data_IF_296109174782
#
_entry.id   IF_296109174782
#
_cell.length_a   1.000
_cell.length_b   1.000
_cell.length_c   1.000
_cell.angle_alpha   90.00
_cell.angle_beta   90.00
_cell.angle_gamma   90.00
#
_symmetry.space_group_name_H-M   'P 1'
#
loop_
_entity.id
_entity.type
_entity.pdbx_description
1 polymer ?
#
# COMPACT_ATOMS: atom_id res chain seq x y z
N UNK A 1 -14.98 31.60 -53.54
CA UNK A 1 -14.67 32.42 -52.48
C UNK A 1 -13.67 32.53 -51.80
N UNK A 2 -12.39 32.14 -52.21
CA UNK A 2 -11.08 32.36 -51.63
C UNK A 2 -10.67 33.49 -52.71
N UNK A 3 -11.16 33.94 -53.74
CA UNK A 3 -10.87 35.07 -54.28
C UNK A 3 -10.57 36.37 -53.86
N UNK A 4 -9.49 37.20 -54.50
CA UNK A 4 -9.38 38.90 -54.19
C UNK A 4 -10.98 39.21 -53.73
N UNK A 5 -11.06 39.89 -52.25
CA UNK A 5 -13.14 40.63 -52.70
C UNK A 5 -13.06 41.72 -53.56
N UNK A 6 -12.39 42.68 -54.17
CA UNK A 6 -12.42 43.51 -55.03
C UNK A 6 -12.49 42.81 -56.94
N UNK A 7 -11.53 41.44 -56.58
CA UNK A 7 -12.51 40.66 -58.16
C UNK A 7 -13.42 39.92 -57.66
N UNK A 8 -13.83 39.79 -56.32
CA UNK A 8 -15.46 38.91 -56.38
C UNK A 8 -16.58 40.11 -56.34
N UNK A 9 -15.97 41.01 -55.97
CA UNK A 9 -17.17 42.26 -56.31
C UNK A 9 -17.37 42.58 -57.35
N UNK A 10 -16.04 42.38 -58.31
CA UNK A 10 -16.21 42.99 -59.68
C UNK A 10 -17.11 42.07 -60.60
N UNK A 11 -16.68 40.29 -60.06
CA UNK A 11 -17.67 39.68 -60.80
C UNK A 11 -19.41 39.48 -60.51
N UNK A 12 -19.46 39.78 -59.21
CA UNK A 12 -20.79 39.67 -58.70
C UNK A 12 -21.32 40.94 -59.24
N UNK A 13 -21.12 42.07 -59.78
CA UNK A 13 -21.49 43.15 -60.04
C UNK A 13 -22.04 42.97 -61.86
N UNK A 14 -20.92 41.63 -62.46
CA UNK A 14 -20.94 41.87 -63.88
C UNK A 14 -22.34 40.67 -64.01
N UNK A 15 -22.19 39.82 -63.13
CA UNK A 15 -23.45 38.85 -62.59
C UNK A 15 -24.93 39.50 -63.19
N UNK A 16 -24.97 40.38 -61.94
CA UNK A 16 -26.36 41.76 -61.35
C UNK A 16 -26.67 42.23 -62.67
N UNK A 17 -24.75 42.62 -63.32
CA UNK A 17 -25.65 43.42 -64.85
C UNK A 17 -26.33 42.35 -65.96
N UNK A 18 -25.37 41.29 -66.10
CA UNK A 18 -25.89 40.28 -66.76
C UNK A 18 -27.31 39.92 -66.56
N UNK A 19 -27.56 39.23 -65.35
CA UNK A 19 -29.08 39.35 -65.37
C UNK A 19 -30.04 40.19 -65.32
N UNK A 20 -29.71 41.65 -64.96
CA UNK A 20 -30.61 42.75 -65.52
C UNK A 20 -30.76 42.76 -67.17
N UNK A 21 -29.80 42.85 -67.93
CA UNK A 21 -29.92 42.51 -69.57
C UNK A 21 -30.81 41.17 -69.83
N UNK A 22 -30.75 39.86 -69.23
CA UNK A 22 -31.42 39.47 -69.55
C UNK A 22 -32.93 39.23 -68.70
N UNK A 23 -33.18 40.32 -68.32
CA UNK A 23 -34.88 40.30 -67.67
C UNK A 23 -35.20 41.10 -68.65
N UNK A 24 -34.58 42.02 -69.68
CA UNK A 24 -35.16 43.08 -70.80
C UNK A 24 -36.41 42.09 -71.42
N UNK A 25 -37.36 42.82 -72.04
CA UNK A 25 -38.39 42.41 -72.96
C UNK A 25 -37.84 42.65 -74.41
N UNK A 26 -36.77 43.71 -74.40
CA UNK A 26 -36.16 43.76 -75.68
C UNK A 26 -34.75 43.80 -75.68
N UNK A 27 -34.14 42.76 -75.14
CA UNK A 27 -32.92 42.76 -75.04
C UNK A 27 -32.32 43.31 -76.66
N UNK A 28 -31.37 44.05 -77.13
CA UNK A 28 -30.71 44.23 -78.22
C UNK A 28 -29.79 42.90 -78.09
N UNK A 29 -28.99 42.31 -79.16
CA UNK A 29 -27.68 41.13 -79.22
C UNK A 29 -26.74 41.79 -79.11
N UNK A 30 -26.44 43.25 -79.49
CA UNK A 30 -25.61 43.96 -78.59
C UNK A 30 -25.41 44.10 -77.41
N UNK A 31 -26.06 44.40 -76.75
CA UNK A 31 -26.70 44.88 -75.05
C UNK A 31 -25.68 43.15 -74.44
N UNK A 32 -26.54 42.25 -74.99
CA UNK A 32 -26.22 40.66 -74.76
C UNK A 32 -24.77 40.24 -74.73
N UNK A 33 -24.58 40.58 -76.06
CA UNK A 33 -22.94 40.62 -75.98
C UNK A 33 -22.22 41.21 -75.53
N UNK A 34 -22.25 42.40 -74.98
CA UNK A 34 -21.58 43.22 -73.77
C UNK A 34 -21.15 42.76 -72.65
N UNK A 35 -22.81 42.18 -72.34
CA UNK A 35 -22.98 42.15 -71.10
C UNK A 35 -22.27 40.75 -70.76
N UNK A 36 -22.16 39.30 -71.30
CA UNK A 36 -21.37 38.70 -71.02
C UNK A 36 -19.67 38.35 -71.47
N UNK A 37 -19.30 39.47 -72.43
CA UNK A 37 -17.58 40.07 -72.55
C UNK A 37 -17.37 40.20 -71.03
N UNK A 38 -18.22 41.10 -70.72
CA UNK A 38 -18.06 42.06 -69.48
C UNK A 38 -17.84 40.73 -67.56
N UNK A 39 -19.01 39.84 -68.09
CA UNK A 39 -19.02 38.26 -67.49
C UNK A 39 -17.90 37.56 -67.23
N UNK A 40 -17.49 37.47 -68.30
CA UNK A 40 -16.08 36.33 -69.06
C UNK A 40 -15.00 36.96 -68.51
N UNK A 41 -14.67 38.25 -68.72
CA UNK A 41 -13.48 39.16 -68.00
C UNK A 41 -13.69 38.79 -66.92
N UNK A 42 -14.52 39.40 -66.09
CA UNK A 42 -14.39 39.34 -64.66
C UNK A 42 -14.56 37.88 -64.14
N UNK A 43 -14.73 36.59 -64.85
CA UNK A 43 -14.67 35.57 -64.07
C UNK A 43 -13.05 35.35 -64.42
N UNK A 44 -12.90 35.46 -65.72
CA UNK A 44 -10.69 35.18 -66.05
C UNK A 44 -10.26 36.20 -64.77
N UNK A 45 -10.79 36.80 -64.53
CA UNK A 45 -10.03 37.70 -63.56
C UNK A 45 -10.31 36.99 -62.00
N UNK A 46 -10.88 36.10 -61.56
CA UNK A 46 -11.22 35.73 -60.58
C UNK A 46 -9.50 34.77 -60.11
N UNK A 47 -8.83 34.49 -59.04
CA UNK A 47 -7.95 34.25 -58.99
C UNK A 47 -8.08 33.58 -57.50
N UNK A 48 -8.78 32.95 -56.90
CA UNK A 48 -9.47 32.23 -55.82
C UNK A 48 -8.48 30.72 -55.98
N UNK A 49 -8.19 30.47 -54.86
CA UNK A 49 -7.44 28.95 -55.07
C UNK A 49 -8.26 28.04 -54.18
N UNK A 50 -7.70 26.85 -54.20
CA UNK A 50 -8.68 25.81 -53.42
C UNK A 50 -7.76 25.83 -52.00
N UNK A 51 -8.87 25.07 -51.40
CA UNK A 51 -8.99 26.18 -49.60
C UNK A 51 -7.77 24.86 -49.03
N UNK A 52 -6.79 24.67 -48.75
CA UNK A 52 -6.08 23.83 -47.81
C UNK A 52 -6.46 23.71 -46.55
N UNK A 53 -6.90 22.51 -46.20
CA UNK A 53 -7.25 21.83 -44.92
C UNK A 53 -6.73 21.21 -44.19
N UNK A 54 -5.61 20.77 -45.09
CA UNK A 54 -4.99 19.71 -44.21
C UNK A 54 -4.47 19.75 -43.06
N UNK A 55 -3.38 21.00 -42.93
CA UNK A 55 -2.95 21.74 -41.83
C UNK A 55 -3.86 21.63 -40.65
N UNK A 56 -5.04 22.16 -40.78
CA UNK A 56 -5.80 21.97 -39.54
C UNK A 56 -6.44 20.34 -39.44
N UNK A 57 -6.62 19.90 -40.01
CA UNK A 57 -7.22 18.71 -40.37
C UNK A 57 -5.82 18.02 -39.32
N UNK A 58 -4.65 18.06 -39.67
CA UNK A 58 -3.58 17.54 -39.23
C UNK A 58 -3.56 17.85 -37.14
N UNK A 59 -3.61 18.79 -37.03
CA UNK A 59 -4.29 19.32 -35.83
C UNK A 59 -5.15 19.04 -35.10
N UNK A 60 -6.37 18.79 -35.53
CA UNK A 60 -7.49 18.05 -35.28
C UNK A 60 -7.31 16.93 -35.20
N UNK A 61 -6.72 16.11 -35.88
CA UNK A 61 -6.62 14.68 -35.60
C UNK A 61 -5.53 14.51 -34.17
N UNK A 62 -5.04 15.38 -34.19
CA UNK A 62 -3.73 15.26 -32.76
C UNK A 62 -4.75 14.70 -31.48
N UNK A 63 -5.79 15.39 -31.43
CA UNK A 63 -6.93 15.65 -30.31
C UNK A 63 -7.26 14.26 -30.23
N UNK A 64 -7.06 13.48 -31.04
CA UNK A 64 -7.67 12.08 -30.76
C UNK A 64 -6.80 11.25 -29.90
N UNK A 65 -5.35 11.59 -30.02
CA UNK A 65 -5.17 11.05 -28.65
C UNK A 65 -4.29 11.73 -27.34
N UNK A 66 -5.10 12.83 -27.26
CA UNK A 66 -5.13 13.62 -26.02
C UNK A 66 -4.77 13.33 -24.62
N UNK A 67 -5.56 12.49 -24.58
CA UNK A 67 -5.83 11.27 -23.42
C UNK A 67 -4.63 10.72 -22.91
N UNK A 68 -3.57 10.59 -23.80
CA UNK A 68 -2.32 9.72 -23.42
C UNK A 68 -1.28 11.26 -23.17
N UNK A 69 -1.27 12.57 -23.57
CA UNK A 69 -0.78 13.58 -23.18
C UNK A 69 -1.01 14.01 -21.75
N UNK A 70 0.22 13.93 -21.30
CA UNK A 70 0.46 14.86 -19.84
C UNK A 70 -0.26 15.75 -19.95
N UNK A 71 0.39 16.86 -20.90
CA UNK A 71 -0.03 18.16 -20.99
C UNK A 71 -1.22 18.18 -20.95
N UNK A 72 -2.40 17.43 -21.47
CA UNK A 72 -3.60 17.72 -21.47
C UNK A 72 -4.60 17.03 -20.23
N UNK A 73 -3.98 15.47 -19.82
CA UNK A 73 -4.49 15.05 -18.52
C UNK A 73 -4.03 15.58 -17.51
N UNK A 74 -3.36 16.18 -17.12
CA UNK A 74 -2.74 17.40 -16.34
C UNK A 74 -2.88 18.61 -16.08
N UNK A 75 -3.87 18.76 -17.23
CA UNK A 75 -3.67 20.86 -17.15
C UNK A 75 -4.98 21.24 -16.10
N UNK A 76 -4.79 22.02 -16.04
CA UNK A 76 -6.15 22.63 -15.32
C UNK A 76 -7.21 22.60 -16.13
N UNK A 77 -8.37 22.03 -15.38
CA UNK A 77 -9.82 22.16 -15.94
C UNK A 77 -10.47 22.80 -16.84
N UNK A 78 -10.55 24.25 -16.89
CA UNK A 78 -10.15 25.50 -17.80
C UNK A 78 -9.25 25.21 -19.08
N UNK A 79 -8.38 24.76 -19.11
CA UNK A 79 -7.78 24.71 -20.32
C UNK A 79 -7.90 23.46 -20.99
N UNK A 80 -8.51 22.92 -20.31
CA UNK A 80 -8.68 21.13 -21.39
C UNK A 80 -9.64 22.02 -21.95
N UNK A 81 -11.11 22.25 -21.15
CA UNK A 81 -12.19 22.80 -21.81
C UNK A 81 -12.20 23.93 -22.92
N UNK A 82 -10.95 24.58 -22.80
CA UNK A 82 -10.75 25.58 -24.06
C UNK A 82 -10.16 24.55 -24.97
N UNK A 83 -9.24 23.68 -24.81
CA UNK A 83 -8.68 23.22 -25.94
C UNK A 83 -10.00 22.21 -26.65
N UNK A 84 -10.31 21.58 -25.62
CA UNK A 84 -11.52 20.86 -26.23
C UNK A 84 -13.09 22.09 -27.46
N UNK A 85 -13.22 22.81 -26.64
CA UNK A 85 -13.63 23.93 -27.29
C UNK A 85 -13.07 24.19 -29.07
N UNK A 86 -11.82 24.77 -28.82
CA UNK A 86 -10.81 24.81 -29.82
C UNK A 86 -10.86 23.59 -30.82
N UNK A 87 -10.97 22.17 -30.58
CA UNK A 87 -11.36 21.57 -31.09
C UNK A 87 -12.57 20.98 -32.18
N UNK A 88 -13.53 20.95 -31.05
CA UNK A 88 -15.01 20.55 -31.64
C UNK A 88 -15.11 21.83 -32.86
N UNK A 89 -14.95 23.58 -32.44
CA UNK A 89 -14.83 24.62 -33.32
C UNK A 89 -13.83 24.06 -34.68
N UNK A 90 -12.92 23.44 -34.45
CA UNK A 90 -12.31 23.28 -35.40
C UNK A 90 -12.83 22.33 -36.57
N UNK A 91 -13.24 20.94 -36.14
CA UNK A 91 -14.21 19.96 -36.78
C UNK A 91 -15.22 20.75 -37.29
N UNK A 92 -15.89 21.45 -36.81
CA UNK A 92 -16.96 22.57 -37.64
C UNK A 92 -16.39 23.07 -38.46
N UNK A 93 -15.55 24.01 -38.65
CA UNK A 93 -15.09 24.61 -39.86
C UNK A 93 -14.11 23.38 -41.07
N UNK A 94 -13.71 22.48 -40.86
CA UNK A 94 -13.64 21.45 -41.86
C UNK A 94 -14.51 20.76 -42.15
N UNK A 95 -15.57 20.92 -41.56
CA UNK A 95 -16.98 20.21 -42.07
C UNK A 95 -17.67 20.96 -43.42
N UNK A 96 -17.27 22.32 -42.88
CA UNK A 96 -17.91 23.35 -44.12
C UNK A 96 -17.81 23.15 -45.74
N UNK A 97 -18.85 22.58 -46.56
CA UNK A 97 -18.57 22.62 -48.31
C UNK A 97 -17.61 23.73 -48.60
N UNK A 98 -17.83 24.97 -48.37
CA UNK A 98 -17.10 26.27 -48.98
C UNK A 98 -16.93 26.82 -47.75
N UNK A 99 -15.70 26.68 -47.27
CA UNK A 99 -14.66 27.01 -46.26
C UNK A 99 -13.72 27.79 -46.62
N UNK A 100 -13.62 28.96 -46.25
CA UNK A 100 -12.50 29.50 -46.79
C UNK A 100 -11.36 29.74 -46.02
N UNK A 101 -9.75 29.87 -47.10
CA UNK A 101 -8.06 29.51 -46.29
C UNK A 101 -8.11 31.02 -45.19
N UNK A 102 -9.18 31.85 -44.79
CA UNK A 102 -8.82 32.86 -44.29
C UNK A 102 -10.25 31.76 -42.80
N UNK A 103 -11.05 31.18 -42.74
CA UNK A 103 -11.70 30.64 -41.96
C UNK A 103 -10.46 29.44 -41.12
N UNK A 104 -10.40 28.31 -41.98
CA UNK A 104 -9.37 27.65 -41.74
C UNK A 104 -7.87 28.09 -41.69
N UNK A 105 -7.26 29.24 -41.25
CA UNK A 105 -5.98 29.57 -41.24
C UNK A 105 -6.60 30.40 -39.36
N UNK A 106 -7.59 30.99 -39.22
CA UNK A 106 -8.14 31.37 -38.00
C UNK A 106 -8.30 30.35 -36.71
N UNK A 107 -9.26 29.19 -37.84
CA UNK A 107 -9.42 28.16 -36.41
C UNK A 107 -8.16 26.89 -35.85
N UNK A 108 -7.36 27.29 -36.99
CA UNK A 108 -6.16 26.39 -36.96
C UNK A 108 -5.19 27.68 -36.01
N UNK A 109 -5.21 28.46 -35.93
CA UNK A 109 -4.48 29.14 -35.01
C UNK A 109 -5.13 29.92 -33.43
N UNK A 110 -6.74 29.64 -33.42
CA UNK A 110 -7.10 29.41 -32.10
C UNK A 110 -7.00 27.85 -31.81
N UNK A 111 -6.71 26.94 -32.39
CA UNK A 111 -6.28 25.66 -31.94
C UNK A 111 -4.84 25.25 -31.42
N UNK A 112 -3.95 25.88 -31.89
CA UNK A 112 -2.78 25.82 -31.90
C UNK A 112 -2.71 26.44 -30.89
N UNK A 113 -3.31 27.53 -30.48
CA UNK A 113 -2.99 28.85 -28.98
C UNK A 113 -3.80 28.07 -27.45
N UNK A 114 -5.03 27.40 -27.90
CA UNK A 114 -5.72 26.48 -26.82
C UNK A 114 -4.18 25.39 -26.74
N UNK A 115 -3.95 24.85 -27.33
CA UNK A 115 -3.06 23.87 -27.33
C UNK A 115 -2.01 24.11 -26.79
N UNK A 116 -1.14 24.95 -26.98
CA UNK A 116 -0.10 25.70 -26.03
C UNK A 116 -0.29 26.53 -24.77
N UNK A 117 -1.75 26.16 -24.78
CA UNK A 117 -2.18 27.28 -23.14
C UNK A 117 -2.22 25.80 -22.05
N UNK A 118 -2.43 24.61 -23.00
CA UNK A 118 -2.13 23.37 -21.92
C UNK A 118 -1.17 23.64 -21.03
N UNK A 119 -1.45 22.97 -19.58
CA UNK A 119 -0.23 23.55 -18.82
C UNK A 119 0.62 22.33 -18.06
N UNK A 120 -0.08 21.01 -18.11
CA UNK A 120 0.10 20.15 -17.16
C UNK A 120 1.77 19.24 -17.40
N UNK A 121 1.96 18.41 -16.48
CA UNK A 121 3.25 17.89 -17.04
C UNK A 121 2.95 16.59 -16.68
N UNK A 122 4.29 15.41 -17.27
CA UNK A 122 4.61 14.43 -16.22
C UNK A 122 4.24 14.05 -15.00
N UNK A 123 3.51 13.12 -14.86
CA UNK A 123 3.15 12.98 -13.33
C UNK A 123 4.20 12.25 -12.68
N UNK A 124 4.41 12.41 -11.31
CA UNK A 124 5.72 13.14 -10.80
C UNK A 124 4.81 11.63 -9.76
N UNK A 125 5.48 10.34 -9.69
CA UNK A 125 5.06 8.96 -9.07
C UNK A 125 6.44 8.87 -7.96
N UNK A 126 7.51 9.44 -7.62
CA UNK A 126 8.64 9.03 -7.04
C UNK A 126 8.10 9.48 -5.63
N UNK A 127 7.73 10.01 -5.16
CA UNK A 127 7.08 9.92 -3.32
C UNK A 127 5.84 8.82 -3.04
N UNK A 128 5.59 8.81 -3.56
CA UNK A 128 3.90 8.05 -3.56
C UNK A 128 4.82 6.39 -3.57
N UNK A 129 5.65 6.23 -4.87
CA UNK A 129 5.98 4.55 -4.27
C UNK A 129 7.49 4.46 -3.42
N UNK A 130 8.24 5.26 -3.15
CA UNK A 130 8.56 5.55 -1.75
C UNK A 130 8.15 4.95 -0.59
N UNK A 131 6.97 5.85 -0.35
CA UNK A 131 5.76 5.40 0.43
C UNK A 131 5.06 4.02 0.62
N UNK A 132 4.98 3.30 -0.37
CA UNK A 132 4.74 2.03 -0.82
C UNK A 132 5.79 1.14 -0.13
N UNK A 133 6.66 0.99 -0.98
CA UNK A 133 8.45 0.69 -0.84
C UNK A 133 8.17 0.65 1.22
N UNK A 134 8.44 1.54 1.32
CA UNK A 134 8.84 2.06 2.94
C UNK A 134 7.33 1.06 3.73
N UNK A 135 6.29 0.31 3.28
CA UNK A 135 5.18 -0.38 3.60
C UNK A 135 5.84 -1.98 3.61
N UNK A 136 6.74 -2.24 3.11
CA UNK A 136 6.94 -3.25 2.70
C UNK A 136 7.70 -4.14 4.11
N UNK A 137 8.44 -2.80 4.83
CA UNK A 137 9.33 -3.20 5.93
C UNK A 137 7.88 -2.82 7.15
N UNK A 138 6.97 -2.65 7.17
CA UNK A 138 5.97 -2.28 8.15
C UNK A 138 5.82 -3.47 9.33
N UNK A 139 5.88 -4.37 8.93
CA UNK A 139 5.31 -5.31 9.72
C UNK A 139 7.19 -5.86 10.88
N UNK A 140 7.63 -5.15 10.63
CA UNK A 140 9.04 -4.92 11.30
C UNK A 140 9.05 -3.47 12.40
N UNK A 141 7.64 -2.67 12.66
CA UNK A 141 7.93 -1.59 13.27
C UNK A 141 6.39 -1.67 13.97
N UNK A 142 6.84 -1.38 15.31
CA UNK A 142 5.87 -1.31 16.64
C UNK A 142 4.76 -0.29 16.42
N UNK A 143 5.01 1.02 15.84
CA UNK A 143 3.70 1.46 15.68
C UNK A 143 2.51 1.17 14.39
N UNK A 144 3.13 0.04 13.86
CA UNK A 144 2.29 -0.69 13.08
C UNK A 144 1.42 -1.86 13.22
N UNK A 145 2.49 -2.96 14.41
CA UNK A 145 2.45 -3.91 14.60
C UNK A 145 1.10 -4.05 16.05
N UNK A 146 1.36 -3.01 16.99
CA UNK A 146 0.82 -2.76 18.01
C UNK A 146 -0.50 -1.85 17.85
N UNK A 147 -0.82 -1.05 16.49
CA UNK A 147 -1.73 -0.68 16.51
C UNK A 147 -3.24 -0.91 16.38
N UNK A 148 -4.05 -0.06 16.93
CA UNK A 148 -5.59 -0.77 16.53
C UNK A 148 -5.50 -1.53 15.23
N UNK A 149 -6.33 -2.35 15.76
CA UNK A 149 -6.73 -3.52 13.94
C UNK A 149 -7.54 -2.42 13.11
N UNK A 150 -8.52 -1.27 13.22
CA UNK A 150 -9.12 -0.56 12.46
C UNK A 150 -8.25 0.57 11.51
N UNK A 151 -7.00 1.11 12.38
CA UNK A 151 -5.88 1.87 11.94
C UNK A 151 -4.89 1.31 11.51
N UNK A 152 -4.44 -0.53 11.18
CA UNK A 152 -4.12 -0.91 10.50
C UNK A 152 -4.63 -1.17 8.84
N UNK A 153 -6.01 -1.17 9.20
CA UNK A 153 -6.74 -2.22 8.17
C UNK A 153 -6.68 -0.80 7.16
N UNK A 154 -7.17 0.19 7.79
CA UNK A 154 -6.97 1.75 7.18
C UNK A 154 -5.51 1.83 6.34
N UNK A 155 -4.48 1.92 6.73
CA UNK A 155 -2.92 1.69 6.35
C UNK A 155 -3.01 1.21 5.47
N UNK A 156 -3.08 -0.29 5.73
CA UNK A 156 -3.06 -1.33 4.38
C UNK A 156 -4.14 -1.18 3.42
N UNK A 157 -5.48 -0.71 3.36
CA UNK A 157 -6.27 -0.16 2.12
C UNK A 157 -5.61 1.12 1.70
N UNK A 158 -5.05 2.11 2.44
CA UNK A 158 -4.55 3.18 1.68
C UNK A 158 -3.27 3.00 0.75
N UNK A 159 -2.40 2.17 1.05
CA UNK A 159 -1.17 1.10 0.31
C UNK A 159 -1.76 0.14 -0.68
N UNK A 160 -2.86 -0.25 -0.75
CA UNK A 160 -3.71 -1.14 -1.70
C UNK A 160 -3.74 -0.08 -2.72
N UNK A 161 -4.62 1.39 -2.25
CA UNK A 161 -5.21 2.18 -3.27
C UNK A 161 -4.17 2.76 -3.84
N UNK A 162 -3.19 3.09 -3.33
CA UNK A 162 -1.53 3.17 -3.72
C UNK A 162 -1.02 2.75 -5.01
N UNK A 163 -1.22 1.54 -4.76
CA UNK A 163 -0.44 0.68 -5.07
C UNK A 163 -1.34 0.65 -7.04
N UNK A 164 -2.83 0.36 -6.86
CA UNK A 164 -3.81 0.63 -7.90
C UNK A 164 -3.24 1.80 -8.87
N UNK A 165 -2.88 2.76 -7.99
CA UNK A 165 -2.89 4.21 -8.81
C UNK A 165 -1.53 4.03 -9.56
N UNK A 166 -0.16 3.56 -9.34
CA UNK A 166 1.27 3.24 -10.08
C UNK A 166 0.81 2.36 -10.80
N UNK A 167 0.11 1.31 -10.51
CA UNK A 167 -0.17 0.07 -11.75
C UNK A 167 -0.64 0.83 -13.03
N UNK A 168 -1.31 2.23 -13.18
CA UNK A 168 -2.03 2.98 -14.12
C UNK A 168 -0.99 3.31 -15.14
N UNK A 169 -0.89 3.25 -16.06
CA UNK A 169 -0.05 3.71 -17.33
C UNK A 169 -0.43 5.45 -16.99
N UNK A 170 -1.69 5.87 -17.13
CA UNK A 170 -2.01 7.19 -17.08
C UNK A 170 -2.90 7.74 -15.95
N UNK A 171 -2.27 7.73 -14.84
CA UNK A 171 -2.53 8.14 -13.33
C UNK A 171 -2.38 9.35 -13.35
N UNK A 172 -3.08 10.46 -13.30
CA UNK A 172 -2.69 11.64 -13.13
C UNK A 172 -2.16 12.18 -11.75
N UNK A 173 -1.92 13.50 -12.14
CA UNK A 173 -1.32 13.79 -11.02
C UNK A 173 -2.32 14.15 -9.61
N UNK A 174 -3.32 14.46 -9.54
CA UNK A 174 -3.90 14.60 -8.30
C UNK A 174 -4.65 13.55 -7.92
N UNK A 175 -4.47 12.43 -8.96
CA UNK A 175 -4.97 10.52 -7.86
C UNK A 175 -3.57 10.46 -7.34
N UNK A 176 -2.24 10.66 -7.70
CA UNK A 176 -1.18 10.57 -7.12
C UNK A 176 -1.07 11.36 -5.78
N UNK A 177 -1.62 12.26 -5.82
CA UNK A 177 -1.38 13.22 -4.54
C UNK A 177 -2.50 12.92 -3.44
N UNK A 178 -3.41 12.73 -3.62
CA UNK A 178 -4.62 11.93 -3.46
C UNK A 178 -4.43 10.54 -2.62
N UNK A 179 -3.54 9.76 -3.30
CA UNK A 179 -3.04 8.64 -2.46
C UNK A 179 -2.57 8.45 -1.65
N UNK A 180 -1.22 9.21 -2.05
CA UNK A 180 0.21 10.16 -1.18
C UNK A 180 -0.56 10.62 -0.01
N UNK A 181 -1.28 11.66 -0.12
CA UNK A 181 -1.91 12.26 1.09
C UNK A 181 -2.80 10.92 2.03
N UNK A 182 -3.67 10.29 1.73
CA UNK A 182 -3.88 8.94 2.36
C UNK A 182 -3.36 7.99 2.50
N UNK A 183 -2.19 7.72 2.25
CA UNK A 183 -1.19 6.70 2.85
C UNK A 183 -0.34 7.73 3.70
N UNK A 184 0.08 9.19 4.24
CA UNK A 184 0.62 9.38 4.97
C UNK A 184 -0.73 9.86 5.94
N UNK A 185 -1.76 10.35 5.91
CA UNK A 185 -2.85 10.53 7.12
C UNK A 185 -2.78 9.14 8.10
N UNK A 186 -3.16 8.00 7.25
CA UNK A 186 -3.22 6.75 7.71
C UNK A 186 -1.97 6.55 8.35
N UNK A 187 -0.74 6.47 8.01
CA UNK A 187 0.44 6.13 8.71
C UNK A 187 0.52 7.04 9.66
N UNK A 188 -0.02 8.28 9.77
CA UNK A 188 0.02 9.19 11.26
C UNK A 188 -0.51 9.09 11.91
N UNK A 189 -1.79 8.14 11.68
CA UNK A 189 -3.01 7.66 12.56
C UNK A 189 -2.47 6.09 13.26
N UNK A 190 -1.35 5.76 12.98
CA UNK A 190 -1.06 4.62 13.16
C UNK A 190 -0.29 4.86 15.24
N UNK A 191 -1.00 3.96 16.04
CA UNK A 191 -0.51 4.74 17.51
C UNK A 191 -0.10 3.40 18.14
N UNK A 192 0.46 2.26 17.86
CA UNK A 192 1.27 1.24 18.19
C UNK A 192 2.67 1.77 18.96
N UNK A 193 2.94 1.08 20.17
CA UNK A 193 3.71 1.86 20.95
C UNK A 193 5.03 0.34 21.35
N UNK A 194 6.02 0.49 21.41
CA UNK A 194 6.89 -0.84 21.65
C UNK A 194 6.49 -1.73 22.79
N UNK A 195 6.25 -3.23 22.26
CA UNK A 195 5.94 -4.21 23.46
C UNK A 195 6.88 -4.00 24.39
N UNK A 196 5.94 -3.98 25.69
CA UNK A 196 6.43 -4.25 26.77
C UNK A 196 6.87 -5.60 27.73
N UNK A 197 8.10 -5.71 27.45
CA UNK A 197 8.60 -7.33 28.36
C UNK A 197 8.92 -6.55 29.63
N UNK A 198 7.93 -5.67 30.28
CA UNK A 198 8.95 -6.10 31.61
C UNK A 198 8.53 -6.84 32.85
N UNK A 199 6.89 -7.04 32.27
CA UNK A 199 6.94 -8.53 33.05
C UNK A 199 7.29 -9.96 32.64
N UNK A 200 8.11 -10.22 31.15
CA UNK A 200 8.29 -11.29 30.64
C UNK A 200 9.25 -11.82 31.22
N UNK A 201 10.38 -10.49 31.59
CA UNK A 201 12.04 -11.13 31.79
C UNK A 201 11.80 -11.73 33.03
N UNK A 202 11.11 -11.21 34.27
CA UNK A 202 11.33 -12.02 35.54
C UNK A 202 10.98 -13.18 35.61
N UNK A 203 9.57 -13.92 34.61
CA UNK A 203 9.04 -15.13 34.55
C UNK A 203 10.46 -16.31 33.58
N UNK A 204 10.67 -15.45 33.15
CA UNK A 204 11.53 -16.27 32.28
C UNK A 204 13.42 -16.43 33.14
N UNK A 205 13.59 -15.60 33.51
CA UNK A 205 14.73 -16.02 34.61
C UNK A 205 14.08 -16.32 35.66
N UNK A 206 13.22 -16.87 36.01
CA UNK A 206 13.09 -18.14 37.18
C UNK A 206 12.51 -19.15 37.24
N UNK A 207 12.78 -19.46 35.31
CA UNK A 207 12.19 -20.95 34.74
C UNK A 207 13.27 -21.98 35.69
N UNK A 208 14.39 -21.63 35.45
CA UNK A 208 15.22 -22.80 36.21
C UNK A 208 15.11 -22.98 37.91
N UNK A 209 15.11 -21.69 38.39
CA UNK A 209 14.28 -22.07 39.97
C UNK A 209 13.20 -23.02 39.97
N UNK A 210 12.29 -21.95 39.55
CA UNK A 210 10.80 -23.02 39.33
C UNK A 210 11.13 -24.36 39.42
N UNK A 211 11.86 -25.01 38.08
CA UNK A 211 12.16 -26.13 37.98
C UNK A 211 12.79 -26.89 39.01
N UNK A 212 13.83 -26.51 39.65
CA UNK A 212 14.21 -27.02 41.23
C UNK A 212 13.70 -27.04 42.40
N UNK A 213 12.54 -26.82 42.12
CA UNK A 213 11.40 -26.53 43.33
C UNK A 213 10.55 -27.73 43.79
N UNK A 214 10.57 -28.20 44.79
CA UNK A 214 10.06 -29.62 45.24
C UNK A 214 7.97 -29.29 44.91
N UNK A 215 7.87 -27.93 44.49
CA UNK A 215 6.31 -27.38 43.57
C UNK A 215 6.15 -28.21 42.43
N UNK A 216 7.60 -28.35 41.70
CA UNK A 216 8.20 -28.82 39.95
C UNK A 216 8.18 -30.47 40.32
N UNK A 217 8.88 -30.85 40.75
CA UNK A 217 9.52 -31.80 40.86
C UNK A 217 8.78 -33.09 41.38
N UNK A 218 7.86 -32.62 42.54
CA UNK A 218 6.96 -33.62 42.76
C UNK A 218 5.48 -33.39 42.45
N UNK A 219 5.40 -32.27 41.30
CA UNK A 219 3.82 -32.20 40.86
C UNK A 219 3.53 -33.56 40.05
N UNK A 220 2.15 -33.45 39.44
CA UNK A 220 1.61 -34.33 38.88
C UNK A 220 2.29 -34.20 37.38
N UNK A 221 2.31 -35.11 36.51
CA UNK A 221 3.07 -35.58 35.35
C UNK A 221 2.39 -34.40 34.18
N UNK A 222 0.86 -34.31 34.19
CA UNK A 222 -0.11 -33.36 33.71
C UNK A 222 0.39 -31.77 33.91
N UNK A 223 0.74 -31.71 35.03
CA UNK A 223 0.86 -30.05 35.66
C UNK A 223 2.67 -29.61 35.37
N UNK A 224 3.23 -30.68 35.26
CA UNK A 224 4.47 -29.92 34.94
C UNK A 224 4.54 -30.02 33.45
N UNK A 225 4.23 -30.78 32.44
CA UNK A 225 3.99 -30.81 31.27
C UNK A 225 3.56 -29.69 30.52
N UNK A 226 2.41 -29.01 31.38
CA UNK A 226 2.02 -27.29 30.95
C UNK A 226 3.27 -26.69 31.15
N UNK A 227 3.83 -26.76 32.45
CA UNK A 227 4.73 -25.62 32.80
C UNK A 227 6.43 -25.68 31.75
N UNK A 228 6.57 -27.15 31.41
CA UNK A 228 7.56 -27.49 30.62
C UNK A 228 7.43 -26.64 28.90
N UNK A 229 6.10 -26.47 28.45
CA UNK A 229 5.61 -26.09 27.71
C UNK A 229 5.84 -24.56 27.45
N UNK A 230 4.86 -24.02 28.39
CA UNK A 230 5.12 -22.87 28.75
C UNK A 230 6.74 -22.24 28.62
N UNK A 231 7.33 -22.85 29.50
CA UNK A 231 8.84 -22.21 29.49
C UNK A 231 9.61 -22.62 28.22
N UNK A 232 9.10 -23.91 27.31
CA UNK A 232 10.40 -24.12 26.20
C UNK A 232 9.85 -22.60 25.11
N UNK A 233 8.01 -22.18 25.05
CA UNK A 233 7.70 -20.84 24.68
C UNK A 233 8.71 -20.18 24.93
N UNK A 234 8.72 -19.45 26.34
CA UNK A 234 9.41 -18.17 27.02
C UNK A 234 11.25 -18.70 26.46
N UNK A 235 11.77 -19.84 26.68
CA UNK A 235 12.90 -19.63 26.17
C UNK A 235 13.07 -19.71 24.23
N UNK A 236 12.85 -20.05 23.81
CA UNK A 236 12.17 -19.98 22.32
C UNK A 236 11.94 -17.98 21.86
N UNK A 237 11.39 -17.33 22.62
CA UNK A 237 11.24 -15.80 22.29
C UNK A 237 12.32 -15.36 22.97
N UNK A 238 12.46 -15.52 23.93
CA UNK A 238 13.52 -15.07 24.63
C UNK A 238 15.08 -14.67 24.20
N UNK A 239 15.17 -15.96 23.74
CA UNK A 239 16.75 -16.30 23.35
C UNK A 239 17.05 -15.50 21.43
N UNK A 240 15.71 -15.25 20.70
CA UNK A 240 15.41 -15.20 19.82
C UNK A 240 14.89 -13.48 19.87
N UNK A 241 15.14 -12.84 20.79
CA UNK A 241 14.17 -11.26 20.84
C UNK A 241 16.09 -10.57 20.18
N UNK A 242 15.44 -10.06 19.07
CA UNK A 242 16.75 -8.87 18.23
C UNK A 242 16.92 -9.95 16.88
N UNK A 243 16.26 -10.89 16.75
CA UNK A 243 16.31 -11.65 15.20
C UNK A 243 15.54 -11.74 14.72
N UNK A 244 14.52 -11.02 14.54
CA UNK A 244 13.35 -10.84 14.09
C UNK A 244 12.20 -11.58 14.26
N UNK A 245 12.24 -11.96 15.74
CA UNK A 245 10.52 -12.68 16.10
C UNK A 245 10.07 -11.55 17.35
N UNK A 246 9.42 -10.88 16.88
CA UNK A 246 9.21 -9.74 17.58
C UNK A 246 7.70 -10.10 18.05
N UNK A 247 7.63 -10.63 19.29
CA UNK A 247 5.71 -10.81 19.41
C UNK A 247 5.22 -9.31 19.89
N UNK A 248 3.79 -8.61 18.85
CA UNK A 248 3.02 -8.07 19.38
C UNK A 248 2.30 -7.75 21.24
N UNK A 249 2.08 -6.81 21.71
CA UNK A 249 1.64 -6.86 23.05
C UNK A 249 0.57 -7.78 23.04
N UNK A 250 -0.22 -8.26 22.63
CA UNK A 250 -1.51 -9.17 22.54
C UNK A 250 -0.85 -10.69 22.79
N UNK A 251 0.04 -11.15 22.35
CA UNK A 251 1.04 -11.98 21.71
C UNK A 251 2.18 -12.05 23.15
N UNK A 252 2.83 -11.29 23.73
CA UNK A 252 3.46 -11.37 25.16
C UNK A 252 2.70 -11.42 26.11
N UNK A 253 1.68 -10.24 26.15
CA UNK A 253 0.39 -10.82 27.33
C UNK A 253 -0.35 -12.48 27.12
N UNK A 254 -0.09 -13.17 26.39
CA UNK A 254 -0.76 -14.16 26.02
C UNK A 254 0.57 -15.26 26.80
N UNK A 255 1.85 -14.92 26.28
CA UNK A 255 2.56 -15.48 26.79
C UNK A 255 3.07 -15.98 28.32
N UNK A 256 3.26 -14.50 28.94
CA UNK A 256 3.03 -13.64 30.15
C UNK A 256 2.01 -15.00 30.61
N UNK A 257 1.07 -14.65 30.49
CA UNK A 257 -0.25 -15.47 31.31
C UNK A 257 -0.38 -16.75 31.15
N UNK A 258 0.39 -17.44 30.26
CA UNK A 258 0.63 -18.91 30.20
C UNK A 258 1.65 -19.85 30.69
N UNK A 259 2.75 -18.48 30.91
CA UNK A 259 3.63 -18.69 32.36
C UNK A 259 3.20 -19.23 33.42
N UNK A 260 2.38 -17.46 33.82
CA UNK A 260 1.62 -17.99 35.27
C UNK A 260 0.58 -19.22 35.74
N UNK A 261 -0.24 -18.90 34.87
CA UNK A 261 -1.34 -20.17 34.48
C UNK A 261 -0.74 -21.24 35.02
N UNK A 262 0.24 -21.70 34.05
CA UNK A 262 1.07 -22.84 34.17
C UNK A 262 1.96 -23.18 35.35
N UNK A 263 2.48 -22.17 35.99
CA UNK A 263 3.18 -21.89 37.62
C UNK A 263 2.42 -22.29 38.52
N UNK A 264 1.36 -21.54 38.60
CA UNK A 264 0.36 -21.54 39.07
C UNK A 264 -0.01 -22.98 39.61
N UNK A 265 -0.67 -23.81 38.54
CA UNK A 265 -1.09 -25.11 37.99
C UNK A 265 0.05 -25.91 38.43
N UNK A 266 0.92 -25.77 39.60
CA UNK A 266 1.97 -26.69 39.91
C UNK A 266 1.84 -26.91 41.49
N UNK A 267 1.15 -28.84 41.48
CA UNK A 267 0.98 -29.03 43.09
C UNK A 267 1.53 -30.01 43.22
N UNK A 268 2.66 -29.44 43.56
CA UNK A 268 3.55 -30.53 44.08
C UNK A 268 3.96 -29.96 45.40
N UNK A 269 4.39 -30.34 46.37
CA UNK A 269 4.44 -30.44 48.18
C UNK A 269 5.76 -30.98 48.41
N UNK A 270 6.55 -30.11 49.58
CA UNK A 270 7.56 -30.06 49.65
C UNK A 270 7.67 -31.33 50.47
N UNK A 271 8.88 -32.08 49.96
CA UNK A 271 9.32 -33.45 50.64
C UNK A 271 9.32 -33.89 51.85
N UNK A 272 8.68 -34.65 52.45
CA UNK A 272 8.62 -34.82 53.97
C UNK A 272 9.59 -35.66 54.01
N UNK A 273 11.07 -35.24 54.28
CA UNK A 273 12.46 -35.70 55.00
C UNK A 273 12.33 -36.36 56.65
N UNK A 274 11.16 -35.92 57.60
CA UNK A 274 11.26 -36.31 58.60
C UNK A 274 11.63 -37.90 59.02
N UNK A 275 10.71 -38.47 58.51
CA UNK A 275 10.58 -40.16 58.75
C UNK A 275 11.50 -40.69 58.35
N UNK A 276 12.66 -40.55 56.67
CA UNK A 276 13.52 -41.06 56.88
C UNK A 276 14.83 -40.44 57.73
N UNK A 277 14.71 -39.41 58.07
CA UNK A 277 15.79 -38.48 59.21
C UNK A 277 15.77 -39.32 60.00
N UNK A 278 14.89 -39.48 60.56
CA UNK A 278 14.44 -40.37 61.98
C UNK A 278 14.98 -41.97 61.87
N UNK A 279 14.57 -42.44 61.32
CA UNK A 279 15.13 -44.23 60.93
C UNK A 279 16.81 -43.95 60.89
N UNK A 280 17.16 -42.78 59.92
CA UNK A 280 18.74 -42.39 59.59
C UNK A 280 19.57 -42.25 60.96
N UNK A 281 19.16 -41.64 61.50
CA UNK A 281 18.99 -40.97 63.03
C UNK A 281 19.38 -42.27 64.09
N UNK A 282 18.39 -42.92 64.33
CA UNK A 282 18.06 -44.12 65.03
C UNK A 282 20.00 -45.39 64.56
N UNK A 283 20.32 -44.86 63.53
CA UNK A 283 21.07 -45.72 63.53
C UNK A 283 22.59 -45.37 64.13
N UNK A 284 22.50 -44.15 64.72
CA UNK A 284 23.61 -44.04 65.71
C UNK A 284 23.69 -44.53 66.82
N UNK A 285 22.65 -44.87 67.22
CA UNK A 285 23.05 -46.09 68.69
C UNK A 285 22.55 -47.51 68.39
N UNK A 286 22.66 -47.41 67.10
CA UNK A 286 22.29 -49.07 66.51
C UNK A 286 22.89 -50.43 67.01
N UNK A 287 24.36 -49.88 68.04
CA UNK A 287 25.32 -50.95 68.79
C UNK A 287 24.75 -51.12 70.09
N UNK A 288 23.94 -50.26 70.55
CA UNK A 288 22.70 -50.80 71.55
C UNK A 288 21.88 -51.20 71.46
N UNK A 289 21.27 -51.13 70.69
CA UNK A 289 20.17 -52.04 69.98
C UNK A 289 20.44 -53.64 70.02
N UNK A 290 19.61 -54.30 70.88
CA UNK A 290 19.59 -55.93 71.15
C UNK A 290 19.21 -56.41 69.35
N UNK A 291 18.49 -56.20 69.09
CA UNK A 291 18.27 -56.60 67.65
C UNK A 291 18.84 -56.66 66.56
N UNK A 292 20.13 -55.32 66.58
CA UNK A 292 21.55 -55.35 65.89
C UNK A 292 22.57 -55.78 66.08
N UNK A 293 22.91 -56.12 67.19
CA UNK A 293 23.92 -56.81 68.09
C UNK A 293 24.32 -58.20 67.46
N UNK A 294 22.95 -58.68 68.01
CA UNK A 294 22.82 -60.27 67.97
C UNK A 294 21.98 -60.75 66.86
N UNK A 295 21.97 -59.55 65.87
CA UNK A 295 21.80 -59.59 64.06
C UNK A 295 22.93 -60.58 63.56
N UNK A 296 22.20 -61.78 62.66
CA UNK A 296 23.43 -62.43 61.63
C UNK A 296 24.26 -60.94 60.96
N UNK A 297 25.46 -61.36 60.63
CA UNK A 297 26.60 -60.62 59.98
C UNK A 297 25.89 -60.05 58.28
N UNK A 298 25.14 -61.05 58.03
CA UNK A 298 24.57 -60.62 56.81
C UNK A 298 23.62 -59.53 56.71
N UNK A 299 22.36 -59.76 57.51
CA UNK A 299 21.95 -58.62 58.19
C UNK A 299 22.15 -57.17 58.93
N UNK A 300 23.15 -57.47 59.50
CA UNK A 300 23.76 -56.33 59.59
C UNK A 300 24.34 -55.59 58.82
N UNK A 301 24.82 -55.97 57.41
CA UNK A 301 25.51 -55.91 56.45
C UNK A 301 24.47 -54.86 55.61
N UNK A 302 23.35 -55.32 55.42
CA UNK A 302 22.43 -55.05 54.51
C UNK A 302 21.30 -54.03 55.12
N UNK A 303 21.41 -54.04 56.53
CA UNK A 303 20.81 -52.48 57.21
C UNK A 303 21.93 -51.49 57.06
N UNK A 304 23.54 -51.81 57.57
CA UNK A 304 24.51 -50.78 56.85
C UNK A 304 24.22 -49.78 55.90
N UNK A 305 24.30 -50.49 54.86
CA UNK A 305 24.15 -50.50 53.37
C UNK A 305 22.77 -49.88 53.43
N UNK A 306 21.61 -49.91 53.71
CA UNK A 306 20.30 -49.02 53.56
C UNK A 306 20.24 -47.85 54.31
N UNK A 307 21.57 -47.81 55.13
CA UNK A 307 21.28 -46.60 56.28
C UNK A 307 22.03 -45.91 55.38
N UNK A 308 23.18 -45.87 54.77
CA UNK A 308 24.30 -45.40 54.42
C UNK A 308 23.33 -44.42 52.51
N UNK A 309 22.40 -45.41 52.03
CA UNK A 309 21.93 -44.75 51.41
C UNK A 309 20.80 -44.03 51.70
N UNK A 310 20.03 -44.13 52.80
CA UNK A 310 19.18 -43.49 53.46
C UNK A 310 19.95 -41.69 53.49
N UNK A 311 20.92 -42.17 54.10
CA UNK A 311 21.37 -40.68 54.37
C UNK A 311 21.89 -39.92 52.87
N UNK A 312 22.45 -40.51 52.21
CA UNK A 312 23.01 -39.93 50.63
C UNK A 312 21.38 -39.63 49.77
N UNK A 313 20.30 -39.91 50.38
CA UNK A 313 19.00 -39.46 50.09
C UNK A 313 18.80 -38.44 50.25
N UNK A 314 18.86 -38.27 51.66
CA UNK A 314 18.92 -37.07 52.57
C UNK A 314 20.09 -35.67 52.72
N UNK A 315 20.97 -36.40 51.92
CA UNK A 315 22.23 -34.89 51.50
C UNK A 315 21.77 -34.41 50.38
N UNK A 316 20.86 -34.96 49.37
CA UNK A 316 20.58 -34.90 48.31
C UNK A 316 19.71 -33.10 48.36
N UNK A 317 19.71 -32.25 47.76
CA UNK A 317 19.25 -30.93 47.90
C UNK A 317 17.55 -31.04 46.66
N UNK A 318 17.56 -31.92 45.79
CA UNK A 318 15.83 -32.22 45.65
C UNK A 318 16.14 -33.27 45.49
N UNK A 319 15.02 -33.62 46.45
CA UNK A 319 14.36 -35.63 46.14
C UNK A 319 12.75 -35.00 45.98
N UNK A 320 12.43 -36.23 45.24
CA UNK A 320 10.93 -36.57 45.43
C UNK A 320 11.04 -37.39 46.48
N UNK A 321 9.15 -36.67 46.68
CA UNK A 321 8.68 -37.89 47.86
C UNK A 321 8.46 -39.18 46.90
#
# INVERSE_FOLDING_TARGET
>A
YNADAAKKAEYDKAVEAAKAVLAKENATQTEIDAAKEKLETAKTALNGKDTNKAPLQSLADESNEKEYNPNYYNADTDKQDAYNKAVEEAKTVLAKENVTQAEINASKSELEAAKEALNGKNTNIEELLELVKDSDMKNGYSYYYNADADKREAYDKAIEEANKVLSRDLATQAEVDAAKAKVLETDAALDGKDTDYSKFWPLYNEIDKVKNSPKYYNADESAKKQYDQSAQFAKIHGENQGRGSLLNQKEIDGLIKFIEDSKAGLNGEDTNKVPLQSLADESNTKDSNAKYYNAETAKKTDYDKAVEEAKKVLSKENVTQ
#
